data_IF_908938749028
#
_entry.id   IF_908938749028
#
_cell.length_a   1.000
_cell.length_b   1.000
_cell.length_c   1.000
_cell.angle_alpha   90.00
_cell.angle_beta   90.00
_cell.angle_gamma   90.00
#
_symmetry.space_group_name_H-M   'P 1'
#
loop_
_entity.id
_entity.type
_entity.pdbx_description
1 polymer ?
#
# COMPACT_ATOMS: atom_id res chain seq x y z
N UNK A 1 -3.18 7.40 18.77
CA UNK A 1 -3.72 5.62 19.18
C UNK A 1 -2.61 4.59 18.85
N UNK A 2 -2.22 3.95 19.79
CA UNK A 2 -1.49 3.13 18.81
C UNK A 2 -2.18 1.60 18.93
N UNK A 3 -2.49 0.52 17.84
CA UNK A 3 -2.28 -0.63 17.81
C UNK A 3 -1.67 -1.64 17.42
N UNK A 4 -1.05 -3.21 18.37
CA UNK A 4 0.09 -3.52 18.22
C UNK A 4 -0.48 -4.86 18.53
N UNK A 5 0.38 -5.77 17.49
CA UNK A 5 0.20 -7.34 17.55
C UNK A 5 -1.31 -7.72 17.04
N UNK A 6 -2.06 -7.42 16.37
CA UNK A 6 -3.35 -7.17 16.25
C UNK A 6 -4.02 -8.10 14.86
N UNK A 7 -4.67 -9.15 14.77
CA UNK A 7 -5.24 -9.51 12.95
C UNK A 7 -6.04 -8.99 13.00
N UNK A 8 -6.84 -8.45 12.00
CA UNK A 8 -7.47 -7.23 11.93
C UNK A 8 -8.53 -7.95 10.84
N UNK A 9 -9.26 -8.83 11.07
CA UNK A 9 -10.39 -9.73 9.73
C UNK A 9 -11.88 -9.21 9.59
N UNK A 10 -12.30 -7.84 10.50
CA UNK A 10 -13.37 -7.11 10.13
C UNK A 10 -13.46 -6.72 8.27
N UNK A 11 -14.25 -7.30 8.01
CA UNK A 11 -14.45 -6.85 6.28
C UNK A 11 -14.55 -5.41 5.75
N UNK A 12 -15.31 -5.01 6.11
CA UNK A 12 -15.26 -3.22 5.92
C UNK A 12 -14.81 -2.49 7.29
N UNK A 13 -13.80 -1.84 7.19
CA UNK A 13 -13.04 -0.54 8.34
C UNK A 13 -13.70 0.82 7.84
N UNK A 14 -14.29 1.94 8.86
CA UNK A 14 -14.73 2.94 8.60
C UNK A 14 -13.13 3.95 8.37
N UNK A 15 -13.91 5.54 7.96
CA UNK A 15 -12.34 5.99 7.41
C UNK A 15 -12.20 6.20 9.35
N UNK A 16 -13.11 6.29 9.69
CA UNK A 16 -12.77 6.90 11.46
C UNK A 16 -12.28 5.86 12.16
N UNK A 17 -12.14 4.88 11.75
CA UNK A 17 -11.48 3.85 12.70
C UNK A 17 -9.61 3.43 12.24
N UNK A 18 -9.30 4.62 10.88
CA UNK A 18 -7.97 4.58 11.16
C UNK A 18 -7.77 5.59 10.81
N UNK A 19 -8.37 6.71 10.75
CA UNK A 19 -7.47 7.95 10.69
C UNK A 19 -6.99 8.41 11.95
N UNK A 20 -5.60 8.64 11.92
CA UNK A 20 -5.13 9.18 13.15
C UNK A 20 -4.29 7.80 13.95
N UNK A 21 -4.47 6.66 13.25
CA UNK A 21 -4.23 5.96 14.29
C UNK A 21 -2.89 5.00 13.67
N UNK A 22 -1.50 4.16 14.76
CA UNK A 22 -0.55 3.90 14.41
C UNK A 22 -0.64 2.20 14.54
N UNK A 23 -0.27 1.69 13.42
CA UNK A 23 -0.56 0.11 13.81
C UNK A 23 0.71 -0.25 13.51
N UNK A 24 1.15 -1.15 14.53
CA UNK A 24 2.21 -1.51 14.59
C UNK A 24 2.24 -3.19 14.33
N UNK A 25 3.14 -4.38 13.59
CA UNK A 25 3.18 -5.09 13.91
C UNK A 25 1.71 -6.48 13.27
N UNK A 26 0.75 -5.34 13.11
CA UNK A 26 -0.64 -6.15 12.39
C UNK A 26 -0.81 -6.61 10.86
N UNK A 27 -1.83 -7.30 11.30
CA UNK A 27 -2.26 -8.64 9.73
C UNK A 27 -3.40 -7.87 9.77
N UNK A 28 -3.60 -7.06 8.27
CA UNK A 28 -4.93 -6.83 8.19
C UNK A 28 -5.71 -7.71 6.86
N UNK A 29 -6.75 -9.06 6.83
CA UNK A 29 -7.21 -10.09 6.17
C UNK A 29 -8.12 -9.42 5.62
N UNK A 30 -8.33 -9.76 4.17
CA UNK A 30 -9.89 -9.77 3.48
C UNK A 30 -10.41 -8.40 3.81
N UNK A 31 -9.83 -7.32 3.82
CA UNK A 31 -10.46 -6.10 4.40
C UNK A 31 -10.61 -5.46 3.03
N UNK A 32 -12.00 -4.46 2.87
CA UNK A 32 -12.13 -3.75 1.37
C UNK A 32 -11.86 -2.13 2.01
N UNK A 33 -11.24 -1.73 1.44
CA UNK A 33 -10.87 -0.13 1.86
C UNK A 33 -11.42 0.61 0.50
N UNK A 34 -12.79 1.12 -0.03
CA UNK A 34 -13.32 2.04 -0.99
C UNK A 34 -13.55 3.46 -0.37
N UNK A 35 -12.95 4.16 -1.01
CA UNK A 35 -12.95 6.05 -1.20
C UNK A 35 -13.05 6.98 0.01
N UNK A 36 -11.81 5.90 0.93
CA UNK A 36 -11.13 6.84 1.98
C UNK A 36 -9.87 7.93 2.13
N UNK A 37 -10.01 8.66 2.57
CA UNK A 37 -9.30 9.66 2.49
C UNK A 37 -8.68 9.48 4.06
N UNK A 38 -7.46 8.84 4.50
CA UNK A 38 -6.59 8.91 5.38
C UNK A 38 -6.31 9.96 5.69
N UNK A 39 -5.74 10.25 6.92
CA UNK A 39 -5.16 11.00 7.54
C UNK A 39 -3.89 10.60 8.56
N UNK A 40 -2.83 10.95 8.51
CA UNK A 40 -2.55 10.75 10.01
C UNK A 40 -2.34 9.46 10.36
N UNK A 41 -1.99 8.35 8.90
CA UNK A 41 -1.96 6.79 9.46
C UNK A 41 -0.28 6.72 9.04
N UNK A 42 0.00 5.46 10.50
CA UNK A 42 1.51 4.95 10.01
C UNK A 42 1.12 3.08 10.04
N UNK A 43 1.53 2.72 9.40
CA UNK A 43 1.46 0.95 9.49
C UNK A 43 3.26 0.97 9.36
N UNK A 44 3.46 0.30 10.42
CA UNK A 44 5.25 -0.57 10.97
C UNK A 44 4.90 -1.80 10.88
N UNK A 45 5.98 -2.48 10.15
CA UNK A 45 5.82 -3.98 10.11
C UNK A 45 4.35 -4.70 10.10
N UNK A 46 3.68 -4.28 9.25
CA UNK A 46 2.36 -4.45 8.86
C UNK A 46 1.91 -5.36 7.48
N UNK A 47 1.16 -6.42 7.57
CA UNK A 47 1.26 -7.17 6.45
C UNK A 47 -0.47 -6.70 6.00
N UNK A 48 -0.30 -6.75 4.45
CA UNK A 48 -2.17 -6.52 4.23
C UNK A 48 -2.13 -7.69 3.06
N UNK A 49 -3.01 -9.33 3.77
CA UNK A 49 -3.26 -10.10 3.00
C UNK A 49 -4.52 -10.30 2.39
N UNK A 50 -5.14 -10.63 0.96
CA UNK A 50 -6.17 -10.42 0.26
C UNK A 50 -6.98 -9.42 0.58
N UNK A 51 -6.52 -7.99 0.75
CA UNK A 51 -7.24 -7.13 0.86
C UNK A 51 -7.56 -6.34 -0.68
N UNK A 52 -8.43 -5.34 -0.73
CA UNK A 52 -9.25 -5.04 -2.14
C UNK A 52 -8.65 -3.32 -1.49
N UNK A 53 -8.21 -2.88 -2.43
CA UNK A 53 -7.53 -1.47 -1.48
C UNK A 53 -8.22 -0.36 -3.08
N UNK A 54 -9.03 0.68 -2.94
CA UNK A 54 -9.82 1.47 -3.90
C UNK A 54 -9.80 2.44 -3.63
N UNK A 55 -9.68 3.41 -4.52
CA UNK A 55 -10.02 4.68 -4.31
C UNK A 55 -9.60 5.84 -3.54
N UNK A 56 -8.55 5.56 -2.54
CA UNK A 56 -8.14 5.43 -1.55
C UNK A 56 -6.95 7.20 -2.11
N UNK A 57 -7.08 8.23 -1.37
CA UNK A 57 -6.45 9.48 -1.60
C UNK A 57 -5.10 9.31 -0.02
N UNK A 58 -3.90 9.07 -0.07
CA UNK A 58 -2.67 8.80 0.84
C UNK A 58 -2.02 10.03 1.57
N UNK A 59 -2.85 11.06 2.51
CA UNK A 59 -2.15 11.89 2.63
C UNK A 59 -2.11 11.98 4.50
N UNK A 60 -0.32 12.51 4.36
CA UNK A 60 0.47 11.65 5.22
C UNK A 60 0.20 10.40 5.82
N UNK A 61 0.39 9.92 4.94
CA UNK A 61 0.14 8.27 5.09
C UNK A 61 1.75 7.34 5.36
N UNK A 62 1.72 7.10 6.36
CA UNK A 62 3.45 6.40 6.65
C UNK A 62 2.92 5.10 6.28
N UNK A 63 3.91 4.06 5.92
CA UNK A 63 4.70 3.11 5.12
C UNK A 63 5.87 2.49 5.72
N UNK A 64 6.39 2.12 6.73
CA UNK A 64 7.23 1.33 6.95
C UNK A 64 7.51 0.01 7.19
N UNK A 65 8.16 -0.51 6.46
CA UNK A 65 8.46 -1.71 6.29
C UNK A 65 6.86 -2.97 6.62
N UNK A 66 6.23 -2.42 5.01
CA UNK A 66 5.15 -3.38 5.33
C UNK A 66 4.77 -4.33 4.14
N UNK A 67 4.20 -5.22 4.15
CA UNK A 67 4.15 -6.28 2.74
C UNK A 67 2.41 -6.01 2.35
N UNK A 68 2.05 -6.20 0.91
CA UNK A 68 1.16 -6.45 0.38
C UNK A 68 1.17 -7.31 -0.30
N UNK A 69 0.20 -8.47 0.36
CA UNK A 69 0.58 -9.90 -0.56
C UNK A 69 -1.03 -10.17 -0.88
N UNK A 70 -1.53 -10.90 -2.21
CA UNK A 70 -2.44 -11.17 -3.00
C UNK A 70 -3.46 -10.11 -2.79
N UNK A 71 -3.12 -8.80 -3.14
CA UNK A 71 -4.02 -7.69 -3.15
C UNK A 71 -4.56 -6.89 -4.48
N UNK A 72 -5.79 -6.23 -4.35
CA UNK A 72 -6.03 -5.51 -5.59
C UNK A 72 -5.62 -4.14 -5.20
N UNK A 73 -4.91 -3.14 -5.75
CA UNK A 73 -4.77 -1.66 -5.69
C UNK A 73 -5.51 -1.05 -7.11
N UNK A 74 -6.28 -0.14 -6.84
CA UNK A 74 -6.89 0.18 -7.81
C UNK A 74 -7.22 1.66 -7.54
N UNK A 75 -6.70 2.48 -8.71
CA UNK A 75 -6.90 4.47 -8.31
C UNK A 75 -6.67 4.90 -7.10
N UNK A 76 -5.36 4.43 -6.63
CA UNK A 76 -4.45 4.89 -5.34
C UNK A 76 -3.49 5.52 -6.25
N UNK A 77 -2.99 7.19 -5.35
CA UNK A 77 -2.33 7.99 -5.66
C UNK A 77 -1.55 8.12 -4.76
N UNK A 78 -0.31 7.53 -4.69
CA UNK A 78 0.46 7.16 -3.76
C UNK A 78 1.71 8.57 -3.55
N UNK A 79 1.18 9.73 -4.37
CA UNK A 79 2.30 10.85 -4.18
C UNK A 79 2.57 11.74 -3.20
N UNK A 80 1.58 11.16 -2.36
CA UNK A 80 1.18 11.80 -1.03
C UNK A 80 2.11 11.01 0.15
N UNK A 81 2.73 9.80 -0.03
CA UNK A 81 3.19 8.90 1.25
C UNK A 81 4.40 9.62 1.85
N UNK A 82 4.73 9.49 3.05
CA UNK A 82 5.59 10.37 3.55
C UNK A 82 6.40 9.92 3.50
N UNK A 83 7.81 9.72 3.65
CA UNK A 83 9.31 9.57 3.70
C UNK A 83 9.47 9.23 4.93
N UNK A 84 10.31 8.33 5.23
CA UNK A 84 10.94 7.51 4.72
C UNK A 84 9.71 6.47 4.50
N UNK A 85 9.12 5.98 3.18
CA UNK A 85 8.24 4.47 2.99
C UNK A 85 8.86 3.44 2.38
N UNK A 86 8.58 2.22 3.16
CA UNK A 86 9.00 0.62 2.90
C UNK A 86 8.38 -0.18 2.68
N UNK A 87 7.74 -0.67 1.69
CA UNK A 87 7.07 -1.52 1.72
C UNK A 87 7.46 -2.39 0.29
N UNK A 88 6.48 -3.79 0.33
CA UNK A 88 6.78 -4.67 -0.80
C UNK A 88 5.59 -5.29 -1.51
N UNK A 89 5.41 -5.47 -2.73
CA UNK A 89 4.03 -6.14 -3.07
C UNK A 89 4.43 -7.34 -3.77
N UNK A 90 3.68 -8.60 -2.99
CA UNK A 90 3.67 -9.58 -3.76
C UNK A 90 2.34 -10.41 -4.24
N UNK A 91 2.32 -10.73 -5.70
CA UNK A 91 1.11 -11.25 -6.34
C UNK A 91 -0.20 -10.05 -6.09
N UNK A 92 -0.22 -8.93 -6.54
CA UNK A 92 -0.58 -7.85 -6.47
C UNK A 92 -1.11 -7.72 -7.80
N UNK A 93 -2.66 -7.07 -8.07
CA UNK A 93 -3.04 -5.94 -9.09
C UNK A 93 -3.01 -4.86 -8.77
N UNK A 94 -2.55 -4.28 -9.41
CA UNK A 94 -2.62 -2.89 -9.03
C UNK A 94 -3.10 -2.08 -10.94
N UNK A 95 -4.13 -1.15 -10.57
CA UNK A 95 -4.68 -0.78 -12.13
C UNK A 95 -4.45 0.84 -11.69
N UNK A 96 -4.44 1.11 -12.16
CA UNK A 96 -4.39 3.08 -12.12
C UNK A 96 -4.04 3.42 -11.07
N UNK A 97 -2.79 3.05 -10.87
CA UNK A 97 -1.97 3.28 -9.55
C UNK A 97 -0.81 4.54 -9.57
N UNK A 98 -0.82 5.60 -9.42
CA UNK A 98 0.11 6.51 -9.83
C UNK A 98 1.08 6.43 -8.19
N UNK A 99 2.70 6.23 -8.86
CA UNK A 99 3.75 6.45 -8.07
C UNK A 99 4.45 7.27 -8.61
N UNK A 100 4.38 8.62 -8.10
CA UNK A 100 4.90 9.76 -7.94
C UNK A 100 6.33 10.76 -6.86
N UNK A 101 7.34 10.69 -7.64
CA UNK A 101 8.05 11.45 -6.70
C UNK A 101 8.54 10.48 -5.69
N UNK A 102 8.63 9.51 -5.80
CA UNK A 102 8.32 8.27 -4.64
C UNK A 102 10.15 7.89 -4.84
N UNK A 103 10.61 7.59 -3.73
CA UNK A 103 12.49 6.77 -3.51
C UNK A 103 12.08 5.27 -3.26
N UNK A 104 11.56 4.35 -4.28
CA UNK A 104 11.37 3.32 -3.87
C UNK A 104 12.53 2.74 -4.10
N UNK A 105 14.30 2.86 -3.99
CA UNK A 105 14.97 2.19 -3.82
C UNK A 105 15.38 0.45 -3.95
N UNK A 106 15.42 -0.52 -4.10
CA UNK A 106 16.00 -1.78 -3.36
C UNK A 106 14.16 -2.16 -3.28
N UNK A 107 13.26 -1.92 -3.92
CA UNK A 107 11.59 -2.30 -3.19
C UNK A 107 11.50 -3.88 -4.19
N UNK A 108 11.08 -4.28 -3.14
CA UNK A 108 10.56 -5.66 -3.84
C UNK A 108 9.48 -5.95 -4.41
N UNK A 109 8.58 -5.94 -5.95
CA UNK A 109 7.79 -6.77 -6.28
C UNK A 109 7.36 -7.56 -7.53
N UNK A 110 7.16 -8.53 -6.41
CA UNK A 110 7.31 -9.79 -6.94
C UNK A 110 5.94 -10.33 -8.10
N UNK A 111 5.87 -11.15 -9.05
CA UNK A 111 4.98 -11.61 -9.58
C UNK A 111 3.10 -10.50 -9.58
N UNK A 112 3.40 -9.00 -9.78
CA UNK A 112 2.49 -8.24 -9.83
C UNK A 112 2.41 -7.99 -11.45
N UNK A 113 0.72 -7.26 -11.30
CA UNK A 113 0.66 -7.03 -12.61
C UNK A 113 0.24 -5.38 -12.82
N UNK A 114 1.06 -5.23 -13.44
CA UNK A 114 0.96 -2.99 -13.21
C UNK A 114 0.25 -2.96 -14.44
N UNK A 115 -1.08 -2.16 -14.71
CA UNK A 115 -1.81 -2.03 -15.42
C UNK A 115 -1.98 -0.38 -15.48
N UNK A 116 -1.78 0.38 -16.33
CA UNK A 116 -2.30 1.54 -16.29
C UNK A 116 -1.78 2.40 -15.45
N UNK A 117 -0.53 1.85 -14.66
CA UNK A 117 0.19 2.81 -13.50
C UNK A 117 1.39 3.55 -14.35
N UNK A 118 1.88 4.48 -13.55
CA UNK A 118 2.60 5.82 -13.89
C UNK A 118 3.39 5.79 -12.69
N UNK A 119 4.75 5.68 -12.84
CA UNK A 119 6.13 5.55 -12.36
C UNK A 119 6.30 7.10 -13.17
N UNK A 120 6.48 7.99 -12.33
CA UNK A 120 6.53 9.30 -12.51
C UNK A 120 8.02 9.99 -11.59
N UNK A 121 9.07 10.37 -12.10
CA UNK A 121 10.30 10.87 -11.29
C UNK A 121 10.19 9.71 -10.09
N UNK A 122 10.11 8.59 -10.22
CA UNK A 122 10.16 7.51 -9.02
C UNK A 122 11.56 6.59 -9.00
N UNK A 123 12.59 6.93 -8.35
CA UNK A 123 13.84 5.94 -8.25
C UNK A 123 13.28 4.43 -7.75
N UNK A 124 13.26 3.60 -9.31
CA UNK A 124 13.39 2.22 -8.88
C UNK A 124 14.94 1.43 -9.22
N UNK A 125 15.70 2.34 -8.48
CA UNK A 125 17.10 1.28 -8.72
C UNK A 125 17.21 0.43 -8.13
N UNK A 126 17.31 -0.98 -8.39
CA UNK A 126 17.91 -2.19 -7.61
C UNK A 126 16.64 -2.70 -7.04
N UNK A 127 15.90 -2.56 -7.81
CA UNK A 127 14.29 -2.42 -7.08
C UNK A 127 14.53 -3.93 -8.27
N UNK A 128 13.48 -5.06 -7.69
CA UNK A 128 13.11 -6.57 -7.63
C UNK A 128 11.91 -6.74 -8.85
N UNK A 129 11.61 -6.34 -9.46
CA UNK A 129 10.32 -6.90 -10.36
C UNK A 129 9.91 -7.93 -10.86
N UNK A 130 10.89 -8.92 -10.33
CA UNK A 130 10.61 -10.80 -10.91
C UNK A 130 9.28 -10.85 -11.25
N UNK A 131 8.96 -11.73 -12.20
CA UNK A 131 7.85 -12.07 -12.27
C UNK A 131 6.65 -10.93 -12.87
N UNK A 132 6.87 -10.05 -12.83
CA UNK A 132 5.82 -9.07 -12.73
C UNK A 132 5.53 -8.90 -14.20
N UNK A 133 4.02 -8.06 -14.58
CA UNK A 133 3.82 -7.68 -16.19
C UNK A 133 3.56 -6.02 -16.00
N UNK A 134 4.08 -5.66 -16.72
CA UNK A 134 3.89 -4.06 -17.22
C UNK A 134 3.04 -3.68 -18.46
N UNK A 135 1.66 -3.31 -18.28
CA UNK A 135 0.60 -3.20 -19.42
C UNK A 135 -0.45 -1.65 -19.39
N UNK A 136 0.09 -1.19 -20.54
CA UNK A 136 -0.92 0.06 -20.48
C UNK A 136 -2.25 -0.20 -21.31
#
# INVERSE_FOLDING_TARGET
MGIIEKRITKRHLSESELSGVNYYNCIFERIQLDNFNFRDCEFEKCRFVNCSIKNLKLNFFKLIDCEFKDCLLQGVNAADIMFPCTFSLVNCDLRFVDFISLRLQESIFLSCRFRDCLFEETDLRKSDFTGSEFNN
#
